data_IF_404712935153
#
_entry.id   IF_404712935153
#
_cell.length_a   1.000
_cell.length_b   1.000
_cell.length_c   1.000
_cell.angle_alpha   90.00
_cell.angle_beta   90.00
_cell.angle_gamma   90.00
#
_symmetry.space_group_name_H-M   'P 1'
#
loop_
_entity.id
_entity.type
_entity.pdbx_description
1 polymer ?
#
# COMPACT_ATOMS: atom_id res chain seq x y z
N UNK A 1 -60.33 -26.98 -30.42
CA UNK A 1 -59.21 -26.30 -31.47
C UNK A 1 -58.65 -25.96 -30.18
N UNK A 2 -56.70 -26.57 -30.59
CA UNK A 2 -55.85 -26.06 -30.03
C UNK A 2 -54.89 -25.53 -31.63
N UNK A 3 -54.77 -24.24 -30.78
CA UNK A 3 -53.53 -23.62 -31.21
C UNK A 3 -51.90 -23.96 -31.26
N UNK A 4 -51.08 -23.93 -32.39
CA UNK A 4 -49.78 -24.49 -32.17
C UNK A 4 -48.71 -23.46 -31.58
N UNK A 5 -48.53 -24.10 -30.72
CA UNK A 5 -47.26 -23.44 -30.12
C UNK A 5 -46.33 -22.62 -30.78
N UNK A 6 -45.62 -21.37 -31.03
CA UNK A 6 -44.69 -20.74 -31.30
C UNK A 6 -43.68 -21.48 -31.40
N UNK A 7 -42.47 -21.57 -32.45
CA UNK A 7 -41.37 -22.27 -32.44
C UNK A 7 -40.23 -21.87 -31.42
N UNK A 8 -39.67 -22.48 -30.57
CA UNK A 8 -38.85 -22.29 -29.76
C UNK A 8 -37.74 -21.35 -30.55
N UNK A 9 -36.77 -20.55 -30.45
CA UNK A 9 -36.01 -19.74 -31.25
C UNK A 9 -34.57 -20.54 -31.29
N UNK A 10 -34.26 -20.68 -32.68
CA UNK A 10 -32.85 -21.86 -32.86
C UNK A 10 -32.17 -21.24 -31.53
N UNK A 11 -31.60 -22.54 -30.88
CA UNK A 11 -30.59 -22.96 -29.72
C UNK A 11 -29.20 -21.98 -30.69
N UNK A 12 -28.52 -20.96 -30.14
CA UNK A 12 -27.15 -20.19 -30.19
C UNK A 12 -26.46 -21.34 -30.81
N UNK A 13 -25.78 -21.33 -31.18
CA UNK A 13 -24.57 -22.31 -31.68
C UNK A 13 -23.68 -22.29 -30.79
N UNK A 14 -22.60 -22.78 -30.27
CA UNK A 14 -21.64 -23.19 -28.88
C UNK A 14 -20.33 -21.81 -29.32
N UNK A 15 -19.95 -22.37 -30.89
CA UNK A 15 -18.96 -21.36 -31.34
C UNK A 15 -19.38 -20.21 -31.68
N UNK A 16 -21.10 -19.49 -31.89
CA UNK A 16 -21.36 -18.26 -31.67
C UNK A 16 -21.17 -17.65 -30.64
N UNK A 17 -22.04 -18.41 -29.31
CA UNK A 17 -21.61 -18.10 -28.17
C UNK A 17 -19.99 -17.72 -27.62
N UNK A 18 -19.26 -18.23 -27.84
CA UNK A 18 -17.67 -18.48 -27.82
C UNK A 18 -16.81 -17.27 -28.44
N UNK A 19 -17.46 -16.96 -29.36
CA UNK A 19 -17.08 -15.94 -30.35
C UNK A 19 -17.56 -14.34 -29.65
N UNK A 20 -18.63 -14.49 -29.16
CA UNK A 20 -19.80 -13.30 -29.04
C UNK A 20 -18.62 -13.11 -27.38
N UNK A 21 -18.44 -14.14 -26.90
CA UNK A 21 -17.74 -14.06 -25.09
C UNK A 21 -16.38 -13.73 -25.26
N UNK A 22 -15.62 -14.09 -26.56
CA UNK A 22 -14.21 -13.61 -27.06
C UNK A 22 -14.13 -12.00 -27.44
N UNK A 23 -15.13 -11.74 -28.28
CA UNK A 23 -15.04 -10.69 -28.77
C UNK A 23 -15.75 -9.33 -27.62
N UNK A 24 -16.54 -9.84 -26.57
CA UNK A 24 -16.69 -9.31 -25.11
C UNK A 24 -15.58 -9.26 -24.24
N UNK A 25 -14.79 -10.17 -24.30
CA UNK A 25 -13.38 -10.08 -23.76
C UNK A 25 -12.60 -9.59 -24.10
N UNK A 26 -12.64 -9.11 -25.29
CA UNK A 26 -11.38 -8.37 -26.04
C UNK A 26 -11.54 -6.74 -25.93
N UNK A 27 -12.67 -6.79 -25.99
CA UNK A 27 -13.17 -5.32 -25.59
C UNK A 27 -13.41 -4.54 -24.75
N UNK A 28 -13.68 -5.96 -23.34
CA UNK A 28 -13.55 -5.16 -22.06
C UNK A 28 -11.58 -5.00 -21.81
N UNK A 29 -10.93 -6.07 -22.57
CA UNK A 29 -9.42 -5.73 -22.45
C UNK A 29 -9.00 -4.56 -23.05
N UNK A 30 -9.60 -4.00 -24.27
CA UNK A 30 -9.55 -3.44 -24.84
C UNK A 30 -9.78 -1.63 -23.59
N UNK A 31 -10.98 -1.83 -23.53
CA UNK A 31 -11.30 -0.64 -22.23
C UNK A 31 -11.34 -0.45 -21.51
N UNK A 32 -10.74 -1.36 -20.67
CA UNK A 32 -10.04 -1.94 -19.12
C UNK A 32 -8.88 -0.85 -20.05
N UNK A 33 -7.51 -1.52 -20.94
CA UNK A 33 -6.28 -0.53 -21.63
C UNK A 33 -6.60 0.59 -21.64
N UNK A 34 -7.53 1.09 -22.16
CA UNK A 34 -7.58 2.70 -22.92
C UNK A 34 -8.29 3.46 -21.26
N UNK A 35 -8.92 2.58 -20.52
CA UNK A 35 -9.41 3.56 -19.24
C UNK A 35 -8.54 3.54 -18.13
N UNK A 36 -7.06 2.29 -18.17
CA UNK A 36 -6.28 2.40 -17.02
C UNK A 36 -4.97 2.53 -17.53
N UNK A 37 -4.33 3.06 -19.03
CA UNK A 37 -3.00 3.25 -19.86
C UNK A 37 -2.43 2.32 -19.04
N UNK A 38 -1.14 1.44 -20.13
CA UNK A 38 0.35 1.15 -19.21
C UNK A 38 0.37 1.45 -18.06
N UNK A 39 0.93 1.11 -17.40
CA UNK A 39 1.51 1.55 -15.87
C UNK A 39 2.70 2.48 -16.23
N UNK A 40 2.76 3.21 -15.81
CA UNK A 40 3.71 4.62 -15.94
C UNK A 40 5.34 4.23 -15.66
N UNK A 41 6.34 4.27 -16.81
CA UNK A 41 7.55 3.57 -16.56
C UNK A 41 8.00 3.87 -14.86
N UNK A 42 8.62 3.33 -14.27
CA UNK A 42 8.97 2.73 -13.08
C UNK A 42 10.33 3.78 -12.87
N UNK A 43 9.58 4.65 -12.16
CA UNK A 43 11.34 5.63 -11.72
C UNK A 43 12.11 5.15 -10.76
N UNK A 44 12.38 4.10 -10.45
CA UNK A 44 13.56 3.19 -9.62
C UNK A 44 14.58 2.93 -10.63
N UNK A 45 14.27 3.14 -11.61
CA UNK A 45 16.06 2.74 -12.64
C UNK A 45 16.17 4.60 -12.81
N UNK A 46 16.29 5.47 -12.54
CA UNK A 46 17.13 6.71 -11.81
C UNK A 46 17.92 6.60 -10.35
N UNK A 47 17.56 5.89 -9.70
CA UNK A 47 17.89 5.78 -8.15
C UNK A 47 19.13 4.29 -8.35
N UNK A 48 19.65 4.27 -9.32
CA UNK A 48 20.93 3.55 -9.19
C UNK A 48 22.15 3.94 -8.32
N UNK A 49 22.40 5.02 -8.22
CA UNK A 49 23.49 6.00 -7.72
C UNK A 49 23.18 5.47 -6.26
N UNK A 50 21.88 5.57 -5.78
CA UNK A 50 21.15 5.63 -3.99
C UNK A 50 21.21 3.94 -3.84
N UNK A 51 21.24 3.92 -4.93
CA UNK A 51 20.91 2.10 -4.63
C UNK A 51 22.63 1.45 -4.18
N UNK A 52 23.48 1.58 -5.30
CA UNK A 52 24.95 1.58 -4.86
C UNK A 52 25.15 2.24 -4.01
N UNK A 53 25.03 3.49 -3.42
CA UNK A 53 25.59 4.19 -2.39
C UNK A 53 25.20 3.59 -1.21
N UNK A 54 23.69 2.79 -1.14
CA UNK A 54 23.73 2.21 0.13
C UNK A 54 24.00 0.92 0.64
N UNK A 55 24.69 0.42 -0.79
CA UNK A 55 25.62 -1.23 -0.27
C UNK A 55 24.36 -2.37 0.02
N UNK A 56 24.60 -2.29 1.44
CA UNK A 56 23.88 -3.55 2.44
C UNK A 56 22.55 -3.20 2.77
N UNK A 57 22.04 -1.79 2.56
CA UNK A 57 21.24 -1.20 3.08
C UNK A 57 20.07 -1.20 2.25
N UNK A 58 18.85 -1.13 2.27
CA UNK A 58 17.77 -0.11 0.96
C UNK A 58 18.21 1.58 0.95
N UNK A 59 18.15 2.05 -0.04
CA UNK A 59 18.05 3.32 0.09
C UNK A 59 16.60 3.92 0.91
N UNK A 60 16.60 5.35 1.94
CA UNK A 60 16.10 5.66 2.23
C UNK A 60 14.65 5.77 1.09
N UNK A 61 13.29 5.15 1.61
CA UNK A 61 12.33 5.74 1.04
C UNK A 61 11.56 6.89 0.69
N UNK A 62 11.92 7.86 -0.51
CA UNK A 62 11.42 8.79 -0.87
C UNK A 62 9.81 8.58 -1.51
N UNK A 63 8.72 9.70 -0.85
CA UNK A 63 7.86 10.00 -1.63
C UNK A 63 7.99 10.87 -2.26
N UNK A 64 7.62 11.04 -3.32
CA UNK A 64 6.83 12.50 -3.91
C UNK A 64 5.15 12.73 -3.96
N UNK A 65 4.98 13.98 -3.05
CA UNK A 65 3.83 14.39 -2.48
C UNK A 65 3.03 14.49 -3.89
N UNK A 66 3.78 14.87 -4.69
CA UNK A 66 3.21 15.62 -6.50
C UNK A 66 2.42 14.68 -6.91
N UNK A 67 3.19 13.83 -7.20
CA UNK A 67 3.06 12.14 -7.49
C UNK A 67 2.29 11.71 -7.35
N UNK A 68 2.31 11.70 -5.40
CA UNK A 68 1.16 11.05 -4.94
C UNK A 68 -0.33 11.56 -4.92
N UNK A 69 -0.30 12.86 -5.31
CA UNK A 69 -1.70 13.54 -5.48
C UNK A 69 -1.89 13.15 -7.28
N UNK A 70 -0.99 13.55 -7.76
CA UNK A 70 -1.17 13.12 -9.42
C UNK A 70 -1.57 11.67 -9.26
N UNK A 71 -1.06 10.58 -9.19
CA UNK A 71 -1.71 9.03 -8.79
C UNK A 71 -2.76 9.17 -8.72
N UNK A 72 -3.74 9.77 -7.38
CA UNK A 72 -4.89 10.10 -7.06
C UNK A 72 -6.13 10.33 -7.89
N UNK A 73 -5.62 11.30 -8.43
CA UNK A 73 -6.67 12.32 -9.03
C UNK A 73 -7.42 11.72 -10.45
N UNK A 74 -6.31 10.26 -10.97
CA UNK A 74 -7.41 9.57 -11.86
C UNK A 74 -8.25 8.57 -10.97
N UNK A 75 -8.30 8.71 -9.83
CA UNK A 75 -9.17 7.53 -8.62
C UNK A 75 -10.20 8.28 -8.20
N UNK A 76 -10.05 9.95 -7.97
CA UNK A 76 -10.67 10.81 -7.10
C UNK A 76 -12.09 11.29 -8.12
N UNK A 77 -12.01 11.37 -9.57
CA UNK A 77 -13.51 11.64 -10.15
C UNK A 77 -14.54 11.05 -9.37
N UNK A 78 -15.07 12.51 -9.21
CA UNK A 78 -16.73 12.86 -8.50
C UNK A 78 -17.77 11.86 -8.60
N UNK A 79 -17.96 11.19 -8.05
CA UNK A 79 -19.11 10.23 -8.60
C UNK A 79 -20.53 10.47 -8.06
N UNK A 80 -20.81 10.97 -9.13
CA UNK A 80 -22.65 11.64 -8.45
C UNK A 80 -23.37 10.34 -7.75
N UNK A 81 -23.34 10.69 -6.39
CA UNK A 81 -24.36 9.74 -6.08
C UNK A 81 -25.72 10.02 -5.82
N UNK A 82 -26.80 9.02 -5.86
CA UNK A 82 -28.22 9.01 -5.97
C UNK A 82 -28.39 9.83 -4.71
N UNK A 83 -29.54 10.20 -4.35
CA UNK A 83 -29.91 10.49 -2.51
C UNK A 83 -29.85 9.21 -2.09
N UNK A 84 -30.25 8.25 -2.51
CA UNK A 84 -30.34 7.23 -1.80
C UNK A 84 -28.85 6.73 -1.28
N UNK A 85 -27.80 6.72 -2.18
CA UNK A 85 -26.45 6.36 -2.08
C UNK A 85 -26.12 7.19 -1.53
N UNK A 86 -26.48 8.28 -1.19
CA UNK A 86 -25.75 9.51 -0.55
C UNK A 86 -25.87 9.32 1.22
N UNK A 87 -27.66 9.16 1.34
CA UNK A 87 -27.85 8.63 3.04
C UNK A 87 -26.64 6.83 3.41
N UNK A 88 -26.68 6.09 2.29
CA UNK A 88 -25.90 5.12 2.70
C UNK A 88 -24.41 5.27 2.81
N UNK A 89 -23.76 6.04 2.18
CA UNK A 89 -22.45 6.67 2.17
C UNK A 89 -22.56 7.65 3.55
N UNK A 90 -23.41 8.21 4.13
CA UNK A 90 -22.86 9.00 5.20
C UNK A 90 -23.76 7.74 6.30
N UNK A 91 -24.34 7.12 6.15
CA UNK A 91 -24.12 5.81 6.88
C UNK A 91 -23.16 5.01 7.39
N UNK A 92 -22.12 4.89 5.90
CA UNK A 92 -21.33 4.48 6.52
C UNK A 92 -19.88 4.95 7.06
N UNK A 93 -19.52 6.17 6.54
CA UNK A 93 -19.27 7.05 7.37
C UNK A 93 -19.58 6.74 8.99
N UNK A 94 -20.42 7.03 9.56
CA UNK A 94 -20.81 6.99 10.63
C UNK A 94 -20.21 5.17 11.62
N UNK A 95 -20.81 4.47 10.74
CA UNK A 95 -20.62 2.69 11.34
C UNK A 95 -19.44 3.37 11.42
N UNK A 96 -18.44 3.53 9.80
CA UNK A 96 -16.94 3.51 10.80
C UNK A 96 -16.69 4.34 11.94
N UNK A 97 -17.26 5.56 12.52
CA UNK A 97 -16.60 6.09 13.40
C UNK A 97 -16.90 5.37 15.06
N UNK A 98 -18.16 4.76 14.67
CA UNK A 98 -18.50 3.82 15.30
C UNK A 98 -17.23 2.60 15.74
N UNK A 99 -16.68 2.27 14.99
CA UNK A 99 -15.70 1.02 14.78
C UNK A 99 -14.40 1.46 15.03
N UNK A 100 -14.17 3.12 15.11
CA UNK A 100 -12.69 3.67 15.55
C UNK A 100 -13.36 4.17 16.93
N UNK A 101 -14.36 4.33 17.18
CA UNK A 101 -14.23 4.66 18.86
C UNK A 101 -14.49 3.24 19.46
N UNK A 102 -14.73 2.06 19.10
CA UNK A 102 -14.77 0.60 19.72
C UNK A 102 -12.90 0.38 20.16
N UNK A 103 -11.92 1.00 19.20
CA UNK A 103 -10.66 0.59 19.71
C UNK A 103 -10.38 1.15 20.77
N UNK A 104 -10.58 1.92 21.42
CA UNK A 104 -10.18 2.20 22.61
C UNK A 104 -10.85 1.82 23.98
N UNK A 105 -9.60 1.37 25.01
CA UNK A 105 -9.63 0.94 25.86
C UNK A 105 -11.15 1.19 26.97
N UNK A 106 -11.18 2.80 27.08
CA UNK A 106 -12.62 3.01 27.66
C UNK A 106 -13.94 3.16 26.95
N UNK A 107 -13.58 2.55 25.76
CA UNK A 107 -14.97 2.54 24.86
C UNK A 107 -16.39 1.63 25.50
N UNK A 108 -17.53 1.82 25.24
CA UNK A 108 -18.92 0.81 25.43
C UNK A 108 -18.58 -0.53 24.47
N UNK A 109 -18.48 -1.76 25.49
CA UNK A 109 -19.04 -2.75 24.15
C UNK A 109 -19.52 -2.52 23.22
N UNK A 110 -19.04 -3.18 21.63
CA UNK A 110 -19.75 -3.11 20.51
C UNK A 110 -19.65 -4.83 20.09
N UNK A 111 -20.99 -4.87 19.51
CA UNK A 111 -21.04 -6.01 18.75
C UNK A 111 -20.29 -6.30 17.74
N UNK A 112 -19.08 -6.35 17.21
CA UNK A 112 -17.79 -6.09 16.16
C UNK A 112 -18.45 -7.05 15.33
N UNK A 113 -19.33 -8.22 14.72
CA UNK A 113 -19.73 -9.02 14.09
C UNK A 113 -21.05 -8.16 13.45
N UNK A 114 -21.86 -7.53 14.39
CA UNK A 114 -23.25 -6.86 13.74
C UNK A 114 -22.52 -5.61 12.78
N UNK A 115 -21.52 -4.98 13.33
CA UNK A 115 -21.04 -3.81 12.98
C UNK A 115 -19.85 -4.52 11.83
N UNK A 116 -19.75 -5.01 11.62
CA UNK A 116 -18.90 -5.48 10.38
C UNK A 116 -20.37 -6.04 9.07
N UNK A 117 -21.11 -6.58 9.43
CA UNK A 117 -21.83 -6.79 8.75
C UNK A 117 -23.05 -5.67 8.18
N UNK A 118 -23.22 -4.94 9.14
CA UNK A 118 -23.70 -3.68 8.41
C UNK A 118 -22.91 -2.45 7.60
N UNK A 119 -21.46 -2.57 8.18
CA UNK A 119 -20.34 -2.22 7.06
C UNK A 119 -20.51 -2.72 5.80
N UNK A 120 -20.33 -4.18 5.64
CA UNK A 120 -20.36 -4.88 4.31
C UNK A 120 -21.90 -4.85 3.76
N UNK A 121 -22.60 -4.71 4.08
CA UNK A 121 -23.81 -4.37 3.56
C UNK A 121 -24.07 -2.83 2.95
N UNK A 122 -23.86 -1.85 3.34
CA UNK A 122 -23.48 -0.55 3.05
C UNK A 122 -22.52 -0.50 1.65
N UNK A 123 -21.68 -1.43 2.18
CA UNK A 123 -20.23 -1.13 1.20
C UNK A 123 -21.18 -1.49 -0.12
N UNK A 124 -21.48 -2.77 0.07
CA UNK A 124 -22.02 -3.46 -0.85
C UNK A 124 -22.97 -2.73 -2.21
N UNK A 125 -23.69 -1.58 -1.27
CA UNK A 125 -24.79 -0.74 -2.39
C UNK A 125 -23.88 -0.04 -2.68
N UNK A 126 -22.97 0.38 -2.09
CA UNK A 126 -21.93 1.76 -3.13
C UNK A 126 -21.02 1.20 -3.83
N UNK A 127 -20.95 0.18 -4.08
CA UNK A 127 -19.60 -0.41 -5.10
C UNK A 127 -20.19 -0.31 -6.29
N UNK A 128 -21.23 -0.73 -6.63
CA UNK A 128 -21.84 -0.58 -7.82
C UNK A 128 -22.13 0.67 -8.61
N UNK A 129 -22.33 1.91 -7.88
CA UNK A 129 -22.49 3.34 -7.97
C UNK A 129 -21.20 4.00 -8.03
N UNK A 130 -20.08 3.08 -7.23
CA UNK A 130 -19.05 4.19 -7.73
C UNK A 130 -18.02 3.52 -8.65
N UNK A 131 -18.45 2.51 -9.19
CA UNK A 131 -17.63 1.99 -9.82
C UNK A 131 -16.33 1.16 -9.25
N UNK A 132 -15.05 0.96 -9.43
CA UNK A 132 -13.66 -0.20 -9.24
C UNK A 132 -12.84 1.03 -8.31
N UNK A 133 -12.95 2.50 -8.77
CA UNK A 133 -11.88 3.35 -8.41
C UNK A 133 -12.83 4.60 -7.32
N UNK A 134 -13.72 4.63 -7.32
CA UNK A 134 -14.95 5.50 -6.75
C UNK A 134 -15.03 5.56 -5.42
N UNK A 135 -14.80 4.11 -4.41
CA UNK A 135 -15.31 3.74 -3.40
C UNK A 135 -14.12 4.54 -2.38
N UNK A 136 -12.79 4.05 -2.63
CA UNK A 136 -11.73 4.91 -1.66
C UNK A 136 -11.80 6.69 -1.56
N UNK A 137 -12.45 7.26 -2.14
CA UNK A 137 -12.89 9.04 -2.31
C UNK A 137 -13.96 9.41 -1.91
N UNK A 138 -14.93 8.13 -1.38
CA UNK A 138 -16.20 8.37 -0.05
C UNK A 138 -15.32 8.53 1.07
N UNK A 139 -14.12 7.95 1.24
CA UNK A 139 -13.55 8.06 2.62
C UNK A 139 -13.00 9.50 2.79
N UNK A 140 -12.74 10.03 1.84
CA UNK A 140 -11.59 11.79 1.88
C UNK A 140 -11.81 12.42 3.34
N UNK A 141 -13.36 12.74 3.80
CA UNK A 141 -13.78 13.43 4.64
C UNK A 141 -13.25 13.05 6.21
N UNK A 142 -13.31 11.38 6.18
CA UNK A 142 -13.00 10.61 7.08
C UNK A 142 -11.50 11.03 7.47
N UNK A 143 -10.41 10.82 5.86
CA UNK A 143 -9.12 10.83 6.27
C UNK A 143 -8.72 12.14 6.41
N UNK A 144 -9.12 13.06 5.97
CA UNK A 144 -8.78 14.66 6.30
C UNK A 144 -8.79 14.86 7.73
N UNK A 145 -9.59 14.92 7.86
CA UNK A 145 -10.76 14.80 9.48
C UNK A 145 -9.34 14.04 10.84
N UNK A 146 -9.21 12.81 10.34
CA UNK A 146 -8.11 12.00 10.71
C UNK A 146 -6.74 12.91 10.73
N UNK A 147 -6.26 13.42 9.63
CA UNK A 147 -4.90 13.82 9.36
C UNK A 147 -4.95 15.11 10.21
N UNK A 148 -5.90 15.95 10.35
CA UNK A 148 -5.81 17.07 10.72
C UNK A 148 -5.99 16.88 12.68
N UNK A 149 -7.17 15.87 13.26
CA UNK A 149 -6.95 15.83 14.33
C UNK A 149 -5.75 14.95 15.42
N UNK A 150 -5.04 14.12 14.65
CA UNK A 150 -4.07 13.37 14.58
C UNK A 150 -2.76 14.39 14.71
N UNK A 151 -2.64 15.66 14.56
CA UNK A 151 -1.91 16.23 14.57
C UNK A 151 -1.85 17.04 15.19
N UNK A 152 -3.32 17.41 15.65
CA UNK A 152 -3.98 18.28 16.91
C UNK A 152 -3.26 17.58 18.25
N UNK A 153 -3.59 16.22 18.30
CA UNK A 153 -2.97 14.82 19.42
C UNK A 153 -1.38 15.13 19.21
N UNK A 154 -0.93 15.32 18.36
CA UNK A 154 0.65 15.25 18.59
C UNK A 154 1.78 16.25 18.65
N UNK A 155 0.59 17.37 18.31
CA UNK A 155 1.34 18.78 19.08
C UNK A 155 0.33 19.00 20.42
N UNK A 156 -0.15 18.26 20.61
CA UNK A 156 -0.30 18.12 22.48
C UNK A 156 0.75 17.35 23.30
N UNK A 157 0.89 16.13 22.55
CA UNK A 157 2.39 15.47 23.32
C UNK A 157 3.33 16.28 22.97
N UNK A 158 3.63 16.88 21.78
CA UNK A 158 5.50 17.76 22.09
C UNK A 158 4.87 19.02 23.00
N UNK A 159 4.08 19.85 23.31
CA UNK A 159 3.86 20.94 24.39
C UNK A 159 3.67 20.34 25.63
N UNK A 160 3.78 18.78 25.76
CA UNK A 160 3.82 17.73 27.20
C UNK A 160 2.48 18.41 28.00
N UNK A 161 0.73 18.36 27.10
CA UNK A 161 -0.58 18.32 27.64
C UNK A 161 -0.80 17.33 27.82
N UNK A 162 -0.34 16.03 27.01
CA UNK A 162 -0.71 15.01 27.08
C UNK A 162 0.70 13.83 26.83
N UNK A 163 0.97 12.31 27.92
CA UNK A 163 2.07 11.99 27.27
C UNK A 163 1.56 11.13 26.32
N UNK A 164 2.72 10.14 25.81
CA UNK A 164 2.71 9.58 24.12
C UNK A 164 1.83 8.36 24.56
N UNK A 165 2.05 8.07 25.89
CA UNK A 165 1.59 6.72 26.28
C UNK A 165 -0.04 6.66 26.26
N UNK A 166 -0.41 8.00 27.01
CA UNK A 166 -1.62 8.40 27.24
C UNK A 166 -2.63 8.36 25.86
N UNK A 167 -1.84 8.92 25.00
CA UNK A 167 -2.10 9.61 23.40
C UNK A 167 -2.29 7.75 22.80
N UNK A 168 -1.60 6.30 23.11
CA UNK A 168 -1.56 5.41 22.62
C UNK A 168 -2.71 4.65 23.46
N UNK A 169 -3.63 4.90 24.48
CA UNK A 169 -4.31 4.33 24.73
C UNK A 169 -5.76 4.57 24.43
N UNK A 170 -5.95 5.64 25.32
CA UNK A 170 -7.59 6.29 25.83
C UNK A 170 -7.07 8.14 25.64
N UNK A 171 -6.77 8.71 24.81
CA UNK A 171 -6.65 10.12 25.02
C UNK A 171 -8.24 11.12 25.76
N UNK A 172 -8.12 11.71 26.41
CA UNK A 172 -9.26 12.28 27.24
C UNK A 172 -10.54 12.84 26.45
N UNK A 173 -11.66 12.48 26.55
CA UNK A 173 -13.01 13.38 26.17
C UNK A 173 -12.95 14.39 27.17
N UNK A 174 -13.79 15.23 26.11
CA UNK A 174 -14.12 15.93 25.06
C UNK A 174 -12.69 16.31 24.16
N UNK A 175 -11.73 16.53 24.85
CA UNK A 175 -10.66 16.93 23.98
C UNK A 175 -10.59 16.16 22.77
N UNK A 176 -10.71 15.12 22.50
CA UNK A 176 -9.91 14.52 21.51
C UNK A 176 -10.73 13.85 20.76
N UNK A 177 -12.22 14.13 20.54
CA UNK A 177 -13.22 13.53 20.33
C UNK A 177 -12.95 13.19 18.57
N UNK A 178 -12.46 14.05 18.02
CA UNK A 178 -12.26 13.79 16.68
C UNK A 178 -11.55 13.15 16.34
N UNK A 179 -10.44 12.92 16.99
CA UNK A 179 -9.30 11.78 16.77
C UNK A 179 -9.74 10.44 16.62
N UNK A 180 -10.69 9.97 17.83
CA UNK A 180 -11.44 9.47 18.12
C UNK A 180 -12.08 9.18 17.06
N UNK A 181 -12.97 9.57 16.82
CA UNK A 181 -14.26 9.31 15.67
C UNK A 181 -13.47 8.86 14.05
N UNK A 182 -12.13 9.55 13.76
CA UNK A 182 -12.00 9.73 12.69
C UNK A 182 -10.69 8.76 12.26
N UNK A 183 -9.99 8.90 13.14
CA UNK A 183 -8.84 7.85 13.09
C UNK A 183 -8.52 6.11 13.72
N UNK A 184 -9.35 6.18 14.62
CA UNK A 184 -9.43 5.12 15.98
C UNK A 184 -7.98 5.11 16.67
N UNK A 185 -7.56 3.78 17.37
CA UNK A 185 -6.21 4.11 17.84
C UNK A 185 -5.31 3.70 17.24
N UNK A 186 -4.54 4.63 16.33
CA UNK A 186 -3.72 4.59 15.38
C UNK A 186 -2.35 4.85 15.98
N UNK A 187 -2.46 5.68 17.10
CA UNK A 187 -0.91 5.84 17.34
C UNK A 187 0.28 4.92 18.15
N UNK A 188 -0.56 3.99 18.45
CA UNK A 188 0.39 2.54 18.63
C UNK A 188 1.06 1.72 17.55
N UNK A 189 0.08 1.64 16.31
CA UNK A 189 0.57 1.05 15.37
C UNK A 189 1.43 1.85 14.70
N UNK A 190 1.30 3.52 14.69
CA UNK A 190 2.22 4.40 14.07
C UNK A 190 3.86 4.37 14.57
N UNK A 191 3.91 4.08 16.32
CA UNK A 191 4.70 3.36 17.30
C UNK A 191 5.88 2.33 16.42
N UNK A 192 4.81 1.35 16.73
CA UNK A 192 5.58 0.02 16.03
C UNK A 192 6.19 -0.05 14.71
N UNK A 193 5.50 0.63 14.06
CA UNK A 193 6.10 0.92 12.30
C UNK A 193 7.30 1.96 12.49
N UNK A 194 7.53 2.57 13.58
CA UNK A 194 8.68 3.62 13.71
C UNK A 194 8.47 4.75 12.94
N UNK A 195 6.92 5.37 12.30
CA UNK A 195 6.25 6.66 12.04
C UNK A 195 6.65 7.54 12.48
N UNK A 196 6.58 7.50 13.86
CA UNK A 196 6.93 8.47 15.19
C UNK A 196 7.99 8.13 15.97
N UNK A 197 8.19 9.04 16.11
CA UNK A 197 9.43 9.26 17.36
C UNK A 197 8.62 9.33 18.47
N UNK A 198 9.51 9.01 19.95
CA UNK A 198 9.13 8.86 21.02
C UNK A 198 8.45 10.33 21.25
N UNK A 199 9.17 11.35 20.61
CA UNK A 199 8.47 12.78 20.85
C UNK A 199 7.02 12.87 20.21
N UNK A 200 6.64 12.20 19.32
CA UNK A 200 5.32 12.54 18.87
C UNK A 200 6.04 13.05 17.33
N UNK A 201 6.69 13.10 16.95
CA UNK A 201 7.65 13.99 15.52
C UNK A 201 7.47 12.82 14.29
N UNK A 202 7.22 12.86 13.40
CA UNK A 202 6.85 12.65 12.00
C UNK A 202 8.38 11.78 11.74
N UNK A 203 9.05 10.83 12.03
CA UNK A 203 10.47 10.00 11.74
C UNK A 203 11.10 10.71 10.38
N UNK A 204 10.57 10.58 9.37
CA UNK A 204 10.75 11.63 8.08
C UNK A 204 9.61 12.33 7.39
N UNK A 205 9.53 12.97 6.28
CA UNK A 205 8.76 13.45 5.26
C UNK A 205 7.83 12.77 4.89
N UNK A 206 8.45 11.40 4.12
CA UNK A 206 7.72 10.03 3.98
C UNK A 206 6.75 9.35 4.67
N UNK A 207 6.94 9.94 6.32
CA UNK A 207 6.41 8.85 7.52
C UNK A 207 4.91 9.38 7.39
N UNK A 208 4.91 10.48 7.19
CA UNK A 208 3.13 11.10 7.46
C UNK A 208 2.79 10.87 6.18
N UNK A 209 3.06 10.45 5.17
CA UNK A 209 2.66 10.26 3.74
C UNK A 209 2.20 8.87 3.73
N UNK A 210 3.17 7.87 4.62
CA UNK A 210 2.42 6.44 4.42
C UNK A 210 1.51 6.24 5.08
N UNK A 211 1.35 7.22 6.53
CA UNK A 211 0.32 7.19 7.49
C UNK A 211 -0.72 7.33 6.86
N UNK A 212 -1.15 8.26 5.29
CA UNK A 212 -1.85 8.96 4.83
C UNK A 212 -2.63 7.82 3.75
N UNK A 213 -1.44 6.93 2.75
CA UNK A 213 -1.83 5.81 2.35
C UNK A 213 -2.31 4.57 3.31
N UNK A 214 -1.64 4.51 4.08
CA UNK A 214 -2.51 3.77 5.15
C UNK A 214 -3.95 4.06 5.13
N UNK A 215 -4.59 4.86 5.70
CA UNK A 215 -5.64 4.96 5.84
C UNK A 215 -6.72 4.62 4.92
N UNK A 216 -6.07 5.26 3.45
CA UNK A 216 -6.49 4.63 2.42
C UNK A 216 -6.84 3.51 1.99
N UNK A 217 -5.76 2.95 2.65
CA UNK A 217 -5.71 0.85 1.85
C UNK A 217 -6.40 0.62 3.20
N UNK A 218 -6.64 0.79 4.35
CA UNK A 218 -7.88 0.55 5.21
C UNK A 218 -9.00 0.58 4.73
N UNK A 219 -9.22 1.45 4.44
CA UNK A 219 -10.70 1.77 3.71
C UNK A 219 -10.67 0.98 2.64
N UNK A 220 -10.17 0.98 1.64
CA UNK A 220 -10.14 -0.06 0.75
C UNK A 220 -10.48 -1.20 1.13
N UNK A 221 -9.42 -2.07 2.37
CA UNK A 221 -9.69 -3.14 2.57
C UNK A 221 -10.82 -3.57 2.90
N UNK A 222 -11.94 -2.75 3.50
CA UNK A 222 -13.34 -2.79 3.84
C UNK A 222 -14.12 -3.32 2.83
N UNK A 223 -13.53 -3.31 1.54
CA UNK A 223 -14.39 -4.40 -0.12
C UNK A 223 -13.65 -5.12 -0.54
N UNK A 224 -12.50 -5.69 0.25
CA UNK A 224 -11.27 -6.41 -0.52
C UNK A 224 -11.68 -7.73 -1.05
N UNK A 225 -13.26 -8.55 -0.46
CA UNK A 225 -13.94 -9.65 -0.64
C UNK A 225 -14.68 -9.20 -2.06
N UNK A 226 -14.75 -8.32 -2.21
CA UNK A 226 -15.93 -7.20 -3.39
C UNK A 226 -14.84 -7.32 -4.52
N UNK A 227 -13.91 -6.45 -4.15
CA UNK A 227 -13.08 -5.88 -5.11
C UNK A 227 -11.72 -5.57 -4.73
N UNK A 228 -10.17 -6.63 -5.45
CA UNK A 228 -9.22 -6.60 -4.95
C UNK A 228 -8.62 -4.87 -4.40
N UNK A 229 -8.40 -4.45 -3.29
CA UNK A 229 -7.85 -3.62 -3.00
C UNK A 229 -6.41 -2.82 -3.59
N UNK A 230 -5.84 -3.64 -4.65
CA UNK A 230 -5.05 -3.37 -5.40
C UNK A 230 -5.64 -2.59 -6.97
N UNK A 231 -6.75 -2.84 -6.54
CA UNK A 231 -7.62 -2.03 -8.13
C UNK A 231 -8.23 -1.05 -7.53
N UNK A 232 -8.49 -0.96 -6.55
CA UNK A 232 -8.83 0.56 -5.48
C UNK A 232 -8.06 1.64 -5.74
N UNK A 233 -6.81 1.26 -4.77
CA UNK A 233 -5.50 2.37 -4.75
C UNK A 233 -5.12 2.85 -6.50
N UNK A 234 -4.47 3.70 -6.13
CA UNK A 234 -3.33 4.24 -6.97
C UNK A 234 -2.28 3.36 -7.36
N UNK A 235 -1.68 3.65 -8.49
CA UNK A 235 -0.77 2.65 -8.40
C UNK A 235 0.25 3.01 -7.80
N UNK A 236 1.14 4.43 -8.08
CA UNK A 236 2.07 4.81 -7.53
C UNK A 236 1.83 5.10 -5.30
N UNK A 237 0.22 4.99 -5.01
CA UNK A 237 0.20 4.42 -3.50
C UNK A 237 0.49 3.39 -3.18
N UNK A 238 -0.03 2.09 -4.00
CA UNK A 238 0.13 1.12 -3.91
C UNK A 238 1.51 0.49 -3.58
N UNK A 239 2.24 1.12 -5.10
CA UNK A 239 3.46 0.84 -4.84
C UNK A 239 4.78 1.24 -3.31
N UNK A 240 4.29 2.75 -2.98
CA UNK A 240 4.99 3.22 -2.05
C UNK A 240 4.68 2.01 -1.00
N UNK A 241 3.72 1.52 -0.85
CA UNK A 241 3.46 0.66 0.84
C UNK A 241 4.18 -0.60 0.53
N UNK A 242 4.26 -0.66 -0.93
CA UNK A 242 4.57 -2.25 -0.73
C UNK A 242 6.00 -2.28 -0.86
N UNK A 243 6.61 -1.42 -1.27
CA UNK A 243 8.08 -0.58 -1.01
C UNK A 243 8.38 -0.27 0.64
N UNK A 244 7.56 0.32 1.28
CA UNK A 244 7.81 0.62 2.66
C UNK A 244 7.69 -0.85 3.35
N UNK A 245 7.26 -1.72 2.85
CA UNK A 245 6.45 -2.99 3.83
C UNK A 245 8.07 -4.02 3.56
N UNK A 246 8.71 -3.65 2.39
CA UNK A 246 10.24 -4.62 1.89
C UNK A 246 11.20 -3.90 2.75
N UNK A 247 11.28 -2.39 2.02
CA UNK A 247 12.64 -1.65 2.10
C UNK A 247 12.92 -1.00 3.73
N UNK A 248 11.85 -0.79 4.39
CA UNK A 248 12.08 -0.16 5.89
C UNK A 248 12.93 -1.25 6.90
N UNK A 249 13.17 -1.10 7.17
CA UNK A 249 13.95 -2.41 8.36
C UNK A 249 13.47 -2.21 9.65
N UNK A 250 13.12 -0.61 10.39
CA UNK A 250 12.39 -0.40 11.71
C UNK A 250 11.10 -0.78 11.72
N UNK A 251 10.46 -0.50 10.19
CA UNK A 251 8.99 -1.06 10.54
C UNK A 251 8.87 -2.23 10.62
N UNK A 252 9.63 -3.46 10.05
CA UNK A 252 9.11 -4.46 9.69
C UNK A 252 10.58 -5.58 9.90
N UNK A 253 10.52 -6.59 10.64
CA UNK A 253 11.26 -7.58 11.05
C UNK A 253 11.49 -8.25 9.03
N UNK A 254 12.89 -8.77 8.86
CA UNK A 254 13.61 -9.54 7.99
C UNK A 254 12.35 -10.60 7.11
N UNK A 255 11.84 -11.40 8.16
CA UNK A 255 10.72 -12.84 7.80
C UNK A 255 9.70 -12.21 7.47
N UNK A 256 9.04 -10.67 7.94
CA UNK A 256 7.86 -9.91 7.41
C UNK A 256 8.39 -9.37 6.27
N UNK A 257 9.24 -8.84 6.58
CA UNK A 257 9.99 -8.35 4.87
C UNK A 257 9.77 -9.35 3.52
N UNK A 258 10.31 -10.35 3.79
CA UNK A 258 10.41 -11.33 3.02
C UNK A 258 9.04 -12.08 2.46
N UNK A 259 8.09 -12.02 3.30
CA UNK A 259 7.21 -12.30 2.62
C UNK A 259 6.03 -11.46 1.96
N UNK A 260 6.54 -10.42 2.18
CA UNK A 260 6.01 -8.76 1.55
C UNK A 260 7.17 -9.05 -0.31
N UNK A 261 7.94 -9.80 -0.22
CA UNK A 261 9.04 -8.94 -1.15
C UNK A 261 8.28 -10.57 -2.10
N UNK A 262 7.93 -11.67 -1.82
CA UNK A 262 7.42 -12.93 -2.57
C UNK A 262 6.12 -12.77 -3.01
N UNK A 263 5.24 -11.49 -3.09
CA UNK A 263 4.26 -10.93 -3.25
C UNK A 263 4.38 -9.55 -4.51
N UNK A 264 5.86 -8.96 -4.28
CA UNK A 264 5.76 -7.69 -5.36
C UNK A 264 5.60 -7.54 -6.51
N UNK A 265 6.43 -9.21 -7.58
CA UNK A 265 6.13 -8.69 -8.88
C UNK A 265 4.91 -8.82 -9.19
N UNK A 266 3.91 -8.91 -9.31
CA UNK A 266 2.57 -8.74 -9.62
C UNK A 266 1.93 -7.10 -9.25
N UNK A 267 2.60 -6.80 -8.59
CA UNK A 267 2.33 -5.05 -8.01
C UNK A 267 3.44 -4.23 -8.48
N UNK A 268 4.49 -4.50 -8.66
CA UNK A 268 5.72 -3.53 -8.97
C UNK A 268 6.24 -4.71 -10.06
N UNK A 269 6.25 -4.95 -11.73
CA UNK A 269 6.95 -5.50 -11.91
C UNK A 269 8.20 -6.06 -12.16
N UNK A 270 8.88 -4.76 -12.19
CA UNK A 270 10.22 -4.73 -12.64
C UNK A 270 11.16 -4.70 -11.17
N UNK A 271 10.38 -4.68 -9.96
CA UNK A 271 11.06 -4.20 -8.80
C UNK A 271 12.41 -5.75 -9.02
N UNK A 272 13.51 -5.02 -8.27
CA UNK A 272 14.74 -5.49 -8.13
C UNK A 272 14.68 -6.82 -7.03
N UNK A 273 14.05 -8.02 -7.60
CA UNK A 273 13.91 -8.87 -6.14
C UNK A 273 14.99 -9.78 -6.02
N UNK A 274 16.18 -9.94 -6.77
CA UNK A 274 17.13 -10.87 -6.59
C UNK A 274 18.06 -9.77 -5.71
N UNK A 275 18.40 -8.39 -6.06
CA UNK A 275 18.97 -7.56 -5.01
C UNK A 275 17.83 -7.45 -3.61
N UNK A 276 17.16 -7.05 -3.61
CA UNK A 276 16.24 -7.41 -2.36
C UNK A 276 16.44 -8.70 -1.51
N UNK A 277 16.60 -9.64 -1.92
CA UNK A 277 16.85 -10.42 -1.00
C UNK A 277 17.63 -11.10 -0.68
N UNK A 278 19.02 -10.12 -1.89
CA UNK A 278 20.44 -9.98 -1.04
C UNK A 278 20.61 -9.55 -0.13
N UNK A 279 20.18 -8.35 0.25
CA UNK A 279 20.49 -7.13 1.36
C UNK A 279 19.25 -8.12 2.14
N UNK A 280 18.56 -8.26 2.39
CA UNK A 280 17.58 -9.21 3.56
C UNK A 280 18.57 -10.76 3.81
N UNK A 281 18.91 -11.68 2.98
CA UNK A 281 20.22 -12.40 3.35
C UNK A 281 21.48 -11.89 4.23
N UNK A 282 21.74 -10.52 4.22
CA UNK A 282 22.91 -10.13 4.80
C UNK A 282 22.55 -9.07 5.99
N UNK A 283 20.90 -8.71 6.45
CA UNK A 283 20.31 -7.85 7.11
C UNK A 283 21.31 -7.67 8.68
N UNK A 284 21.89 -6.93 9.36
CA UNK A 284 22.80 -7.10 9.76
C UNK A 284 24.08 -7.74 9.85
N UNK A 285 24.50 -8.07 9.40
CA UNK A 285 26.02 -8.40 8.86
C UNK A 285 26.93 -7.42 8.58
N UNK A 286 28.30 -7.88 9.11
CA UNK A 286 29.58 -6.86 7.99
C UNK A 286 29.67 -6.78 7.13
N UNK A 287 30.19 -5.66 6.08
CA UNK A 287 30.20 -5.70 4.71
C UNK A 287 30.95 -6.90 4.11
N UNK A 288 31.73 -7.28 5.13
CA UNK A 288 33.05 -8.24 4.57
C UNK A 288 32.32 -9.46 4.92
N UNK A 289 31.32 -9.94 5.68
CA UNK A 289 30.26 -11.17 5.49
C UNK A 289 29.35 -11.30 4.58
N UNK A 290 29.17 -10.06 3.93
CA UNK A 290 28.01 -9.90 3.11
C UNK A 290 28.78 -10.00 1.69
N UNK A 291 30.26 -9.52 1.54
CA UNK A 291 30.83 -9.86 0.19
C UNK A 291 30.40 -11.07 -0.75
N UNK A 292 30.49 -12.10 -0.16
CA UNK A 292 29.72 -13.45 -0.65
C UNK A 292 29.11 -13.58 -0.96
N UNK A 293 27.57 -13.13 -0.87
CA UNK A 293 26.28 -13.00 -1.05
C UNK A 293 26.22 -12.47 -2.32
N UNK A 294 27.14 -10.73 -1.98
CA UNK A 294 27.03 -9.99 -3.41
C UNK A 294 27.81 -10.39 -4.36
N UNK A 295 28.83 -11.20 -4.35
CA UNK A 295 29.95 -11.82 -5.57
C UNK A 295 28.99 -13.01 -6.22
N UNK A 296 28.26 -14.01 -5.21
CA UNK A 296 27.03 -14.61 -6.09
C UNK A 296 26.23 -13.86 -7.06
N UNK A 297 25.58 -13.12 -6.19
CA UNK A 297 24.67 -12.32 -7.50
C UNK A 297 25.27 -11.84 -8.38
N UNK A 298 26.70 -11.23 -8.19
CA UNK A 298 27.08 -10.74 -9.50
C UNK A 298 27.40 -11.39 -10.37
N UNK A 299 27.79 -12.76 -10.30
CA UNK A 299 28.01 -13.92 -11.36
C UNK A 299 26.52 -14.33 -11.38
N UNK A 300 25.77 -14.55 -10.97
CA UNK A 300 24.57 -14.99 -11.89
C UNK A 300 23.49 -14.44 -12.40
N UNK A 301 24.37 -12.69 -12.54
CA UNK A 301 23.82 -11.61 -13.48
C UNK A 301 24.88 -11.19 -13.87
N UNK A 302 25.91 -11.34 -14.63
CA UNK A 302 26.85 -10.80 -15.29
C UNK A 302 26.91 -9.61 -16.18
N UNK A 303 25.58 -9.45 -16.89
CA UNK A 303 24.78 -8.10 -17.65
C UNK A 303 24.92 -7.14 -17.10
N UNK A 304 24.36 -7.19 -15.59
CA UNK A 304 24.10 -6.14 -14.75
C UNK A 304 25.49 -5.31 -13.85
N UNK A 305 25.38 -3.89 -14.40
CA UNK A 305 26.57 -3.38 -13.65
C UNK A 305 26.32 -2.73 -12.46
N UNK A 306 25.43 -2.34 -12.21
CA UNK A 306 24.48 -2.25 -10.46
C UNK A 306 25.29 -3.40 -9.55
N UNK A 307 25.19 -4.50 -9.54
CA UNK A 307 25.45 -5.39 -9.18
C UNK A 307 27.23 -5.22 -8.60
N UNK A 308 28.12 -5.25 -9.89
CA UNK A 308 29.28 -5.14 -9.71
C UNK A 308 29.48 -4.03 -9.18
N UNK A 309 28.79 -2.93 -8.85
CA UNK A 309 29.05 -1.05 -8.33
C UNK A 309 28.81 -1.71 -7.03
N UNK A 310 27.76 -2.34 -6.93
CA UNK A 310 27.30 -2.68 -5.17
C UNK A 310 28.36 -3.22 -4.52
N UNK A 311 28.94 -3.92 -5.21
CA UNK A 311 29.59 -5.41 -4.55
C UNK A 311 31.49 -4.51 -4.56
N UNK A 312 31.29 -3.84 -5.77
CA UNK A 312 32.59 -2.42 -5.28
C UNK A 312 32.33 -1.50 -4.17
N UNK A 313 31.84 -1.18 -3.91
CA UNK A 313 30.62 -0.38 -2.89
C UNK A 313 31.30 -1.49 -1.67
N UNK A 314 30.94 -2.47 -1.73
CA UNK A 314 31.02 -3.29 -0.17
C UNK A 314 32.60 -3.40 0.17
N UNK A 315 33.04 -3.76 -0.78
CA UNK A 315 34.96 -4.06 -0.60
C UNK A 315 35.39 -2.68 -0.30
N UNK A 316 35.14 -1.68 -0.89
CA UNK A 316 35.89 -0.25 -0.27
C UNK A 316 35.12 -0.02 0.76
N UNK A 317 33.79 -0.23 1.28
CA UNK A 317 33.67 -0.41 2.99
C UNK A 317 34.41 -0.91 3.74
N UNK A 318 34.65 -2.54 3.39
CA UNK A 318 35.65 -3.27 4.16
C UNK A 318 36.66 -2.98 4.03
N UNK A 319 37.18 -1.95 3.50
CA UNK A 319 39.07 -1.60 3.47
C UNK A 319 39.07 -2.26 2.30
N UNK A 320 38.87 -3.43 1.56
CA UNK A 320 39.35 -4.44 0.42
C UNK A 320 39.42 -3.83 -1.25
N UNK A 321 40.38 -4.28 -1.79
CA UNK A 321 40.67 -3.66 -2.80
C UNK A 321 39.60 -4.21 -4.03
N UNK A 322 38.99 -3.24 -4.99
CA UNK A 322 37.42 -2.99 -5.35
C UNK A 322 37.70 -4.23 -6.49
N UNK A 323 38.69 -4.82 -6.94
CA UNK A 323 38.80 -6.24 -7.87
C UNK A 323 39.28 -7.51 -7.04
N UNK A 324 38.54 -8.01 -7.21
CA UNK A 324 39.47 -9.58 -7.00
C UNK A 324 40.15 -9.82 -7.72
N UNK A 325 41.70 -9.78 -7.00
CA UNK A 325 42.92 -10.18 -7.80
C UNK A 325 42.96 -11.70 -8.39
N UNK A 326 42.05 -12.60 -7.95
CA UNK A 326 41.87 -13.63 -8.45
C UNK A 326 41.79 -13.93 -10.48
N UNK A 327 42.44 -13.55 -11.21
CA UNK A 327 42.51 -13.95 -12.55
C UNK A 327 41.63 -15.36 -12.60
N UNK A 328 41.04 -15.35 -13.70
CA UNK A 328 40.75 -16.81 -13.54
C UNK A 328 41.70 -17.31 -14.42
N UNK A 329 42.77 -18.66 -13.68
CA UNK A 329 43.37 -19.11 -14.39
C UNK A 329 42.95 -19.68 -15.40
N UNK A 330 43.21 -19.35 -16.47
CA UNK A 330 43.50 -19.78 -18.01
C UNK A 330 43.53 -21.70 -17.98
N UNK A 331 43.10 -22.29 -18.01
CA UNK A 331 43.32 -23.40 -18.32
C UNK A 331 44.85 -23.99 -19.21
#
# INVERSE_FOLDING_TARGET
MHSPRPPAPPAMSPAIAVALAGCALLVIGALLWKAFGPPPEPQWAGDDTAQVRSGLDFPPLIIDAEELQRARQVHDEEVELSAEHQAQHEALLNAIKDANRAQFSDADPIDARALQARIDELSASLVPATGPRGFVPLGSSLFDACATSLEELLAAVRRGALTLEDASTAPALPRFASYREHCGNVVPVLREHNLLTDDAVWKTPSSRLIFDILQRYRFAEIIHTIQPTRLQMAPYEYEMLTRWRIEDAEAFDVRTRRRFLSRVSPIIPDYDVALAHARLDVHGKSPEEAIPRFQQLASEHPDSARYRDILTELRRSAGLPARSTTAPGSP
#
